data_IF_184864405846
#
_entry.id   IF_184864405846
#
_cell.length_a   1.000
_cell.length_b   1.000
_cell.length_c   1.000
_cell.angle_alpha   90.00
_cell.angle_beta   90.00
_cell.angle_gamma   90.00
#
_symmetry.space_group_name_H-M   'P 1'
#
loop_
_entity.id
_entity.type
_entity.pdbx_description
1 polymer ?
#
# COMPACT_ATOMS: atom_id res chain seq x y z
N UNK A 1 -25.71 72.36 52.22
CA UNK A 1 -25.28 72.38 53.77
C UNK A 1 -26.52 71.65 53.82
N UNK A 2 -26.32 70.04 54.23
CA UNK A 2 -27.51 69.77 55.52
C UNK A 2 -27.18 68.49 56.24
N UNK A 3 -26.39 68.43 57.39
CA UNK A 3 -26.07 67.71 58.52
C UNK A 3 -26.87 67.30 59.18
N UNK A 4 -27.59 66.16 59.30
CA UNK A 4 -28.59 65.76 59.94
C UNK A 4 -27.82 64.43 60.25
N UNK A 5 -26.94 63.73 61.31
CA UNK A 5 -27.60 63.06 62.94
C UNK A 5 -27.90 61.31 62.77
N UNK A 6 -26.61 61.31 62.96
CA UNK A 6 -26.29 59.76 63.42
C UNK A 6 -27.82 59.55 64.83
N UNK A 7 -28.34 58.50 64.85
CA UNK A 7 -28.76 57.24 65.74
C UNK A 7 -28.76 56.00 65.52
N UNK A 8 -28.47 55.30 66.41
CA UNK A 8 -28.29 54.20 66.96
C UNK A 8 -29.58 53.02 66.69
N UNK A 9 -29.97 52.20 66.83
CA UNK A 9 -30.64 50.87 67.12
C UNK A 9 -30.49 49.78 66.91
N UNK A 10 -29.53 48.58 67.47
CA UNK A 10 -30.16 47.61 68.34
C UNK A 10 -30.53 46.24 67.75
N UNK A 11 -30.31 45.29 67.39
CA UNK A 11 -30.08 43.80 67.38
C UNK A 11 -31.85 43.08 67.34
N UNK A 12 -31.57 42.39 66.66
CA UNK A 12 -32.58 40.59 66.31
C UNK A 12 -32.31 40.53 65.16
N UNK A 13 -32.38 38.74 65.72
CA UNK A 13 -32.64 37.79 64.31
C UNK A 13 -32.00 37.08 63.19
N UNK A 14 -31.45 36.14 63.70
CA UNK A 14 -31.09 35.20 62.47
C UNK A 14 -32.34 34.48 61.71
N UNK A 15 -31.98 34.63 60.57
CA UNK A 15 -32.49 33.16 59.77
C UNK A 15 -32.11 32.89 58.72
N UNK A 16 -31.67 31.45 58.44
CA UNK A 16 -30.81 30.92 57.55
C UNK A 16 -31.40 31.43 56.46
N UNK A 17 -30.79 31.31 54.89
CA UNK A 17 -31.01 31.28 54.00
C UNK A 17 -29.83 31.07 52.66
N UNK A 18 -28.97 29.64 52.77
CA UNK A 18 -28.05 29.55 51.64
C UNK A 18 -28.75 29.20 50.80
N UNK A 19 -28.68 30.44 49.90
CA UNK A 19 -28.47 29.96 48.24
C UNK A 19 -27.70 31.49 47.61
N UNK A 20 -26.42 31.04 47.16
CA UNK A 20 -25.60 31.76 46.18
C UNK A 20 -25.66 31.27 45.31
N UNK A 21 -26.53 32.79 44.01
CA UNK A 21 -26.29 33.12 42.92
C UNK A 21 -24.94 33.35 42.34
N UNK A 22 -24.52 31.96 41.72
CA UNK A 22 -23.12 32.43 40.81
C UNK A 22 -23.83 33.22 39.72
N UNK A 23 -23.33 33.84 39.43
CA UNK A 23 -23.34 34.80 38.22
C UNK A 23 -22.31 34.03 37.30
N UNK A 24 -22.85 33.27 36.49
CA UNK A 24 -21.69 33.01 35.51
C UNK A 24 -22.38 33.47 34.01
N UNK A 25 -21.23 34.40 33.84
CA UNK A 25 -20.98 35.15 32.72
C UNK A 25 -19.78 34.57 31.37
N UNK A 26 -20.59 33.42 31.15
CA UNK A 26 -19.43 32.52 30.13
C UNK A 26 -19.65 33.04 28.94
N UNK A 27 -18.68 33.57 28.38
CA UNK A 27 -18.46 34.06 26.59
C UNK A 27 -18.94 32.71 26.06
N UNK A 28 -19.75 33.17 24.95
CA UNK A 28 -19.78 32.20 23.76
C UNK A 28 -18.60 32.55 23.05
N UNK A 29 -17.68 31.81 22.97
CA UNK A 29 -16.64 30.97 22.38
C UNK A 29 -16.83 30.40 21.01
N UNK A 30 -17.54 31.53 19.95
CA UNK A 30 -17.20 30.90 18.98
C UNK A 30 -16.16 30.09 18.50
N UNK A 31 -15.98 28.53 18.35
CA UNK A 31 -15.18 27.83 17.75
C UNK A 31 -15.33 28.23 16.36
N UNK A 32 -14.16 29.21 16.38
CA UNK A 32 -13.38 29.64 14.83
C UNK A 32 -12.22 28.74 14.71
N UNK A 33 -12.54 27.26 14.38
CA UNK A 33 -11.74 26.42 14.33
C UNK A 33 -10.76 26.39 13.14
N UNK A 34 -9.90 27.31 13.62
CA UNK A 34 -8.84 27.93 12.44
C UNK A 34 -7.39 28.08 12.78
N UNK A 35 -6.92 26.93 13.67
CA UNK A 35 -5.84 26.99 14.13
C UNK A 35 -4.99 25.63 14.52
N UNK A 36 -5.92 24.76 13.82
CA UNK A 36 -5.05 23.28 14.18
C UNK A 36 -4.73 22.51 12.89
N UNK A 37 -5.19 23.36 11.70
CA UNK A 37 -5.25 22.09 10.50
C UNK A 37 -3.84 21.44 9.82
N UNK A 38 -2.64 22.48 10.34
CA UNK A 38 -2.08 21.73 9.97
C UNK A 38 -1.13 20.78 10.42
N UNK A 39 -1.71 20.40 11.90
CA UNK A 39 -0.96 18.92 12.51
C UNK A 39 -1.76 17.68 12.49
N UNK A 40 -2.77 17.72 12.12
CA UNK A 40 -3.43 16.96 11.58
C UNK A 40 -4.04 16.41 10.25
N UNK A 41 -2.96 15.09 10.32
CA UNK A 41 -3.26 14.80 9.11
C UNK A 41 -4.89 14.90 8.21
N UNK A 42 -4.52 15.18 6.84
CA UNK A 42 -5.85 15.23 6.24
C UNK A 42 -5.54 13.65 4.52
N UNK A 43 -6.30 12.60 5.21
CA UNK A 43 -6.18 11.88 4.07
C UNK A 43 -7.75 11.35 3.31
N UNK A 44 -7.16 11.18 2.18
CA UNK A 44 -8.32 10.38 1.28
C UNK A 44 -7.52 9.47 0.33
N UNK A 45 -8.60 8.99 0.07
CA UNK A 45 -8.12 7.60 -0.55
C UNK A 45 -8.99 7.90 -1.97
N UNK A 46 -8.29 7.30 -2.68
CA UNK A 46 -8.92 7.09 -4.36
C UNK A 46 -8.35 5.87 -5.46
N UNK A 47 -9.48 5.86 -6.15
CA UNK A 47 -8.99 5.01 -7.19
C UNK A 47 -9.13 3.50 -6.59
N UNK A 48 -9.17 3.16 -5.71
CA UNK A 48 -9.43 1.73 -4.63
C UNK A 48 -10.36 0.75 -5.74
N UNK A 49 -9.47 -0.60 -5.99
CA UNK A 49 -9.96 -1.62 -6.90
C UNK A 49 -9.19 -2.85 -6.38
N UNK A 50 -9.95 -3.93 -6.83
CA UNK A 50 -8.95 -5.44 -6.55
C UNK A 50 -9.44 -5.82 -8.14
N UNK A 51 -8.41 -6.24 -8.58
CA UNK A 51 -8.81 -7.46 -9.65
C UNK A 51 -8.85 -8.24 -9.00
N UNK A 52 -10.14 -9.00 -9.92
CA UNK A 52 -10.56 -10.73 -9.91
C UNK A 52 -9.10 -11.67 -9.66
N UNK A 53 -9.32 -12.22 -8.36
CA UNK A 53 -8.15 -13.11 -8.04
C UNK A 53 -8.31 -14.05 -8.87
N UNK A 54 -6.82 -14.87 -9.43
CA UNK A 54 -6.92 -16.26 -9.92
C UNK A 54 -7.27 -16.95 -8.75
N UNK A 55 -6.53 -17.10 -7.47
CA UNK A 55 -6.39 -17.62 -6.66
C UNK A 55 -7.62 -17.73 -5.74
N UNK A 56 -8.34 -19.00 -5.54
CA UNK A 56 -9.59 -18.84 -4.44
C UNK A 56 -9.07 -18.40 -3.00
N UNK A 57 -8.34 -18.14 -2.33
CA UNK A 57 -7.65 -17.85 -1.09
C UNK A 57 -7.16 -16.30 -0.85
N UNK A 58 -6.68 -15.92 -2.11
CA UNK A 58 -5.85 -14.39 -1.79
C UNK A 58 -6.56 -13.93 -3.23
N UNK A 59 -5.97 -12.03 -2.88
CA UNK A 59 -6.47 -11.35 -3.45
C UNK A 59 -5.66 -9.81 -3.26
N UNK A 60 -5.24 -9.59 -4.30
CA UNK A 60 -4.60 -7.94 -4.12
C UNK A 60 -5.02 -6.83 -4.27
N UNK A 61 -4.99 -5.83 -3.41
CA UNK A 61 -5.82 -4.35 -4.00
C UNK A 61 -4.78 -3.63 -3.89
N UNK A 62 -5.63 -2.56 -4.57
CA UNK A 62 -5.04 -1.07 -5.02
C UNK A 62 -5.38 -0.22 -4.86
N UNK A 63 -5.29 1.14 -4.37
CA UNK A 63 -5.63 2.01 -4.40
C UNK A 63 -4.34 3.55 -4.15
N UNK A 64 -5.07 4.99 -4.64
CA UNK A 64 -4.04 5.90 -4.23
C UNK A 64 -4.50 6.71 -2.68
N UNK A 65 -4.00 7.10 -1.94
CA UNK A 65 -3.77 7.52 -0.56
C UNK A 65 -3.54 8.99 -0.92
N UNK A 66 -3.66 9.94 -0.74
CA UNK A 66 -3.78 11.46 -0.93
C UNK A 66 -4.00 12.03 0.46
N UNK A 67 -2.92 13.09 0.90
CA UNK A 67 -2.88 13.68 1.86
C UNK A 67 -2.29 14.83 1.76
N UNK A 68 -3.09 15.84 2.27
CA UNK A 68 -3.16 17.19 2.58
C UNK A 68 -3.38 17.59 3.87
N UNK A 69 -2.56 17.42 4.87
CA UNK A 69 -1.84 18.00 6.06
C UNK A 69 -0.54 17.35 6.29
N UNK A 70 -0.53 17.09 7.93
CA UNK A 70 0.74 16.86 8.40
C UNK A 70 0.79 14.89 7.64
N UNK A 71 2.44 14.73 8.11
CA UNK A 71 2.85 13.35 7.94
C UNK A 71 1.73 11.92 8.66
N UNK A 72 1.53 10.90 7.95
CA UNK A 72 1.03 9.86 9.07
C UNK A 72 1.36 8.65 8.17
N UNK A 73 1.32 7.45 8.94
CA UNK A 73 1.84 6.27 8.58
C UNK A 73 1.06 5.20 8.47
N UNK A 74 0.62 4.34 7.37
CA UNK A 74 -0.54 3.79 7.42
C UNK A 74 0.12 2.50 7.95
N UNK A 75 -0.45 1.43 9.17
CA UNK A 75 -0.01 0.37 9.95
C UNK A 75 -0.56 -0.75 9.50
N UNK A 76 -1.99 -0.36 9.41
CA UNK A 76 -2.18 -2.17 9.04
C UNK A 76 -3.79 -1.78 8.42
N UNK A 77 -4.16 -2.78 8.16
CA UNK A 77 -5.49 -2.83 7.11
C UNK A 77 -6.22 -4.01 7.43
N UNK A 78 -7.58 -4.19 7.47
CA UNK A 78 -8.50 -5.10 7.65
C UNK A 78 -9.75 -5.42 6.81
N UNK A 79 -10.07 -6.63 6.79
CA UNK A 79 -11.44 -6.65 6.04
C UNK A 79 -12.33 -7.93 6.68
N UNK A 80 -13.42 -7.78 6.63
CA UNK A 80 -14.49 -8.78 7.17
C UNK A 80 -14.56 -10.00 6.00
N UNK A 81 -14.22 -10.34 4.90
CA UNK A 81 -14.17 -11.15 3.69
C UNK A 81 -12.63 -11.97 4.01
N UNK A 82 -11.62 -11.20 4.85
CA UNK A 82 -10.43 -12.39 4.64
C UNK A 82 -9.95 -12.07 6.21
N UNK A 83 -9.04 -12.87 6.60
CA UNK A 83 -8.47 -13.86 8.01
C UNK A 83 -7.75 -13.10 8.22
N UNK A 84 -6.59 -12.44 7.04
CA UNK A 84 -5.60 -11.30 7.38
C UNK A 84 -5.68 -10.44 6.48
N UNK A 85 -5.25 -9.25 6.16
CA UNK A 85 -4.75 -8.08 4.87
C UNK A 85 -3.10 -7.65 5.57
N UNK A 86 -2.64 -8.06 4.73
CA UNK A 86 -0.91 -7.31 4.83
C UNK A 86 -0.33 -6.37 3.63
N UNK A 87 0.32 -5.85 4.18
CA UNK A 87 0.98 -4.73 3.30
C UNK A 87 2.10 -5.23 2.47
N UNK A 88 2.15 -5.02 1.37
CA UNK A 88 3.43 -5.67 0.66
C UNK A 88 3.76 -4.33 -0.22
N UNK A 89 5.25 -4.80 -0.93
CA UNK A 89 6.23 -3.52 -1.35
C UNK A 89 6.03 -4.69 -2.94
N UNK A 90 6.65 -4.57 -4.39
CA UNK A 90 7.13 -5.30 -5.47
C UNK A 90 8.14 -4.59 -5.69
N UNK A 91 9.57 -4.89 -5.55
CA UNK A 91 10.98 -4.59 -6.36
C UNK A 91 11.46 -5.72 -6.84
N UNK A 92 11.92 -4.73 -7.41
CA UNK A 92 12.71 -6.01 -8.99
C UNK A 92 11.79 -7.16 -8.53
N UNK A 93 9.99 -7.30 -8.81
CA UNK A 93 9.60 -8.68 -8.91
C UNK A 93 9.36 -9.51 -7.85
N UNK A 94 10.00 -8.98 -7.13
CA UNK A 94 9.99 -10.02 -5.05
C UNK A 94 9.18 -8.88 -4.92
N UNK A 95 8.43 -9.32 -4.12
CA UNK A 95 7.15 -9.29 -2.90
C UNK A 95 7.67 -9.47 -1.90
N UNK A 96 7.44 -8.33 -0.96
CA UNK A 96 8.30 -8.13 0.45
C UNK A 96 6.93 -7.60 1.08
N UNK A 97 6.39 -8.53 2.04
CA UNK A 97 5.67 -7.58 3.20
C UNK A 97 6.48 -6.45 4.25
N UNK A 98 5.31 -5.27 4.24
CA UNK A 98 5.73 -4.45 5.06
C UNK A 98 5.31 -4.14 6.21
N UNK A 99 5.87 -3.82 7.19
CA UNK A 99 5.44 -3.50 8.86
C UNK A 99 4.73 -2.15 8.55
N UNK A 100 4.62 -0.89 7.85
CA UNK A 100 4.21 -0.10 7.53
C UNK A 100 4.30 0.59 6.25
N UNK A 101 3.93 1.45 5.77
CA UNK A 101 4.15 2.99 5.28
C UNK A 101 3.68 4.00 5.27
N UNK A 102 4.97 4.93 5.40
CA UNK A 102 5.07 6.02 5.48
C UNK A 102 3.70 7.18 4.30
N UNK A 103 2.81 8.28 5.02
CA UNK A 103 2.07 8.60 3.97
C UNK A 103 2.84 10.09 4.30
N UNK A 104 3.69 11.02 3.26
CA UNK A 104 3.99 11.90 3.34
C UNK A 104 3.11 13.25 3.57
N UNK A 105 3.69 13.74 4.44
CA UNK A 105 2.63 15.26 4.18
C UNK A 105 2.26 16.54 3.14
N UNK A 106 1.34 16.64 2.71
CA UNK A 106 0.98 17.35 1.13
C UNK A 106 1.58 16.22 0.40
N UNK A 107 1.32 14.91 0.12
CA UNK A 107 1.91 14.37 -0.81
C UNK A 107 1.00 12.86 -0.72
N UNK A 108 1.68 11.87 -1.51
CA UNK A 108 0.84 10.67 -2.07
C UNK A 108 1.33 9.29 -1.22
N UNK A 109 0.74 8.41 -1.38
CA UNK A 109 0.88 7.04 -1.27
C UNK A 109 0.63 5.85 -1.98
N UNK A 110 1.13 5.30 -3.05
CA UNK A 110 0.37 5.34 -4.52
C UNK A 110 0.39 3.24 -3.93
N UNK A 111 -1.00 2.58 -4.10
CA UNK A 111 -0.93 1.23 -4.18
C UNK A 111 -1.14 0.87 -5.69
N UNK A 112 -0.39 0.17 -6.34
CA UNK A 112 -0.30 0.04 -7.81
C UNK A 112 -0.04 -1.25 -8.55
N UNK A 113 -0.01 -1.69 -9.69
CA UNK A 113 0.19 -3.11 -10.29
C UNK A 113 1.64 -2.79 -10.33
N UNK A 114 2.75 -3.75 -9.85
CA UNK A 114 3.97 -4.15 -9.65
C UNK A 114 4.62 -3.09 -8.51
N UNK A 115 3.48 -2.55 -7.57
CA UNK A 115 4.25 -1.57 -6.90
C UNK A 115 4.21 -2.36 -5.48
N UNK A 116 3.27 -1.20 -4.40
CA UNK A 116 2.76 -1.40 -3.50
C UNK A 116 1.10 -2.23 -3.18
N UNK A 117 0.75 -2.70 -2.27
CA UNK A 117 -0.21 -3.84 -2.84
C UNK A 117 -0.36 -3.70 -1.43
N UNK A 118 -1.91 -4.41 -1.14
CA UNK A 118 -2.34 -4.97 -0.38
C UNK A 118 -2.72 -6.45 -0.49
N UNK A 119 -2.62 -7.52 0.06
CA UNK A 119 -2.84 -8.87 -0.06
C UNK A 119 -3.48 -9.43 1.07
N UNK A 120 -5.01 -9.22 0.62
CA UNK A 120 -6.29 -10.01 1.42
C UNK A 120 -5.59 -11.58 1.11
N UNK A 121 -5.48 -12.30 2.77
CA UNK A 121 -5.32 -13.68 3.04
C UNK A 121 -6.72 -14.67 3.40
N UNK A 122 -6.58 -15.76 3.49
CA UNK A 122 -7.71 -16.48 4.23
C UNK A 122 -8.78 -15.90 3.96
N UNK A 123 -9.27 -15.61 2.48
CA UNK A 123 -10.24 -15.09 1.99
C UNK A 123 -11.77 -16.23 2.08
N UNK A 124 -12.46 -15.83 2.92
CA UNK A 124 -14.07 -16.37 3.64
C UNK A 124 -13.91 -17.10 2.17
N UNK A 125 -14.48 -16.12 0.80
CA UNK A 125 -14.91 -16.58 -0.16
C UNK A 125 -13.89 -15.84 -1.23
N UNK A 126 -13.68 -16.46 -2.53
CA UNK A 126 -13.45 -15.66 -3.75
C UNK A 126 -14.43 -14.51 -4.22
N UNK A 127 -13.74 -13.55 -4.24
CA UNK A 127 -14.50 -12.05 -4.84
C UNK A 127 -14.52 -12.40 -5.79
N UNK A 128 -15.65 -11.96 -6.90
CA UNK A 128 -15.41 -11.76 -8.01
C UNK A 128 -16.41 -10.55 -8.77
N UNK A 129 -15.76 -10.26 -10.04
CA UNK A 129 -16.41 -9.16 -11.03
C UNK A 129 -17.70 -8.55 -10.37
N UNK A 130 -17.68 -7.76 -10.31
CA UNK A 130 -18.73 -7.06 -10.01
C UNK A 130 -19.34 -6.95 -8.75
N UNK A 131 -18.61 -7.27 -7.41
CA UNK A 131 -18.38 -7.79 -6.23
C UNK A 131 -17.66 -6.05 -6.06
N UNK A 132 -18.63 -5.77 -4.31
CA UNK A 132 -17.45 -4.90 -3.71
C UNK A 132 -16.63 -5.25 -2.29
N UNK A 133 -15.49 -5.23 -2.09
CA UNK A 133 -15.09 -5.18 -1.02
C UNK A 133 -14.48 -4.34 0.06
N UNK A 134 -15.06 -4.80 1.60
CA UNK A 134 -14.82 -3.50 2.30
C UNK A 134 -13.45 -3.58 2.76
N UNK A 135 -12.93 -2.70 2.96
CA UNK A 135 -11.22 -2.82 3.43
C UNK A 135 -11.32 -1.80 4.61
N UNK A 136 -10.89 -1.97 5.65
CA UNK A 136 -10.42 -0.43 6.88
C UNK A 136 -9.21 -0.26 7.15
N UNK A 137 -8.72 0.53 6.35
CA UNK A 137 -7.27 1.21 6.54
C UNK A 137 -7.09 2.05 7.83
N UNK A 138 -6.10 1.51 8.15
CA UNK A 138 -5.65 2.27 9.82
C UNK A 138 -4.46 2.94 9.62
N UNK A 139 -4.24 3.90 10.38
CA UNK A 139 -3.34 4.71 10.52
C UNK A 139 -2.22 4.63 11.85
N UNK A 140 -1.58 5.87 12.40
CA UNK A 140 -0.54 6.16 13.38
C UNK A 140 -1.60 7.08 14.30
N UNK A 141 -2.02 8.31 13.21
CA UNK A 141 -2.23 9.60 14.04
C UNK A 141 -3.81 9.79 13.24
N UNK A 142 -4.05 9.87 12.08
CA UNK A 142 -5.43 9.32 11.22
C UNK A 142 -6.11 8.27 12.24
N UNK A 143 -7.70 9.13 11.77
CA UNK A 143 -8.97 7.64 11.94
C UNK A 143 -8.76 7.23 11.12
N UNK A 144 -9.37 5.94 11.36
CA UNK A 144 -9.47 4.39 10.44
C UNK A 144 -10.18 4.95 9.18
N UNK A 145 -10.04 4.24 8.11
CA UNK A 145 -10.97 5.06 6.44
C UNK A 145 -11.23 3.59 6.19
N UNK A 146 -12.70 3.42 6.25
CA UNK A 146 -12.96 2.09 5.79
C UNK A 146 -13.48 2.99 3.99
N UNK A 147 -13.09 1.99 2.93
CA UNK A 147 -12.51 1.87 1.77
C UNK A 147 -13.53 0.81 1.15
N UNK A 148 -14.52 1.29 -0.05
CA UNK A 148 -14.86 0.24 -0.73
C UNK A 148 -14.19 0.16 -1.79
N UNK A 149 -13.60 -1.44 -2.31
CA UNK A 149 -12.87 -1.90 -2.93
C UNK A 149 -14.06 -2.42 -3.96
N UNK A 150 -14.32 -1.52 -5.33
CA UNK A 150 -14.98 -2.55 -6.32
C UNK A 150 -13.93 -4.15 -7.10
N UNK A 151 -14.29 -4.85 -6.99
CA UNK A 151 -13.74 -6.33 -8.21
C UNK A 151 -13.85 -5.90 -9.56
N UNK A 152 -13.00 -5.18 -10.04
CA UNK A 152 -12.50 -5.43 -11.79
C UNK A 152 -12.28 -6.63 -12.23
N UNK A 153 -12.09 -6.47 -13.61
CA UNK A 153 -11.82 -7.73 -14.17
C UNK A 153 -9.79 -7.91 -13.80
N UNK A 154 -9.91 -8.86 -13.95
CA UNK A 154 -8.32 -9.27 -13.43
C UNK A 154 -7.17 -8.83 -14.75
N UNK A 155 -7.09 -8.27 -15.48
CA UNK A 155 -6.80 -7.29 -16.58
C UNK A 155 -6.74 -6.15 -16.11
N UNK A 156 -7.72 -5.66 -15.08
CA UNK A 156 -7.98 -4.36 -15.24
C UNK A 156 -6.56 -3.37 -14.79
N UNK A 157 -6.04 -2.37 -15.43
CA UNK A 157 -4.80 -1.57 -15.04
C UNK A 157 -5.49 0.09 -15.53
N UNK A 158 -5.83 1.09 -14.25
CA UNK A 158 -6.00 2.04 -14.46
C UNK A 158 -4.53 2.64 -14.94
N UNK A 159 -4.00 3.26 -15.90
CA UNK A 159 -3.07 3.32 -16.39
C UNK A 159 -2.82 3.44 -17.87
N UNK A 160 -3.16 2.11 -18.48
CA UNK A 160 -3.33 1.61 -19.96
C UNK A 160 -4.22 2.24 -20.64
N UNK A 161 -5.29 3.02 -20.36
CA UNK A 161 -6.17 3.30 -20.83
C UNK A 161 -5.57 4.45 -22.01
N UNK A 162 -5.26 3.69 -23.27
CA UNK A 162 -5.28 4.27 -24.32
C UNK A 162 -6.93 4.06 -24.51
N UNK A 163 -7.89 4.88 -25.59
CA UNK A 163 -9.00 4.85 -25.82
C UNK A 163 -9.21 3.03 -26.91
N UNK A 164 -9.97 2.65 -26.98
CA UNK A 164 -10.30 1.16 -27.04
C UNK A 164 -10.67 1.89 -28.81
N UNK A 165 -10.30 3.12 -29.14
CA UNK A 165 -10.71 3.74 -30.51
C UNK A 165 -9.95 3.83 -31.54
N UNK A 166 -9.64 2.73 -32.06
CA UNK A 166 -8.90 3.24 -33.02
C UNK A 166 -8.44 1.57 -33.56
N UNK A 167 -9.49 0.64 -33.97
CA UNK A 167 -9.50 -0.38 -34.75
C UNK A 167 -9.73 0.30 -36.69
N UNK A 168 -8.91 1.37 -36.86
CA UNK A 168 -8.98 1.53 -38.33
C UNK A 168 -8.40 0.20 -38.87
N UNK A 169 -9.71 -0.37 -39.52
CA UNK A 169 -9.19 -1.42 -40.45
C UNK A 169 -8.28 -1.22 -41.67
N UNK A 170 -7.64 -2.22 -42.13
CA UNK A 170 -7.28 -1.97 -43.63
C UNK A 170 -8.11 -3.80 -43.84
N UNK A 171 -9.65 -4.03 -44.20
CA UNK A 171 -10.05 -4.92 -45.01
C UNK A 171 -9.79 -4.76 -46.38
N UNK A 172 -8.74 -5.08 -46.95
CA UNK A 172 -9.22 -5.64 -48.38
C UNK A 172 -8.99 -6.70 -48.95
N UNK A 173 -9.86 -7.24 -48.44
CA UNK A 173 -10.86 -8.23 -50.24
C UNK A 173 -11.74 -7.60 -50.68
N UNK A 174 -12.02 -7.83 -52.36
CA UNK A 174 -11.03 -8.68 -53.02
C UNK A 174 -11.25 -7.56 -54.45
N UNK A 175 -10.43 -8.77 -55.28
CA UNK A 175 -10.88 -9.22 -56.30
C UNK A 175 -9.66 -9.78 -57.23
N UNK A 176 -10.76 -10.96 -57.85
CA UNK A 176 -10.00 -12.17 -59.05
C UNK A 176 -10.01 -11.33 -60.43
N UNK A 177 -8.84 -12.03 -60.81
CA UNK A 177 -8.47 -12.10 -62.33
C UNK A 177 -7.71 -13.54 -63.12
N UNK A 178 -8.35 -14.21 -63.34
CA UNK A 178 -8.44 -14.79 -64.48
C UNK A 178 -7.67 -14.69 -65.99
N UNK A 179 -6.77 -15.80 -66.49
CA UNK A 179 -6.31 -15.81 -68.37
C UNK A 179 -4.58 -14.69 -67.74
N UNK A 180 -4.28 -15.63 -68.62
CA UNK A 180 -3.58 -16.60 -69.87
C UNK A 180 -2.08 -17.07 -69.57
N UNK A 181 -2.03 -17.90 -70.09
CA UNK A 181 -1.05 -18.61 -70.59
C UNK A 181 0.30 -18.40 -71.79
N UNK A 182 1.35 -18.13 -71.77
CA UNK A 182 1.95 -19.51 -72.38
C UNK A 182 2.72 -20.34 -72.06
N UNK A 183 3.48 -21.41 -72.83
CA UNK A 183 3.74 -22.22 -72.32
C UNK A 183 5.34 -22.31 -73.13
N UNK A 184 6.17 -22.86 -71.87
CA UNK A 184 7.53 -23.71 -72.48
C UNK A 184 8.73 -24.06 -71.67
N UNK A 185 9.57 -25.11 -71.51
CA UNK A 185 9.01 -26.42 -72.10
C UNK A 185 10.55 -26.97 -71.40
N UNK A 186 10.27 -28.00 -70.71
CA UNK A 186 11.20 -29.38 -70.19
C UNK A 186 12.26 -29.22 -69.41
N UNK A 187 12.62 -30.18 -68.39
CA UNK A 187 13.72 -30.65 -68.02
C UNK A 187 13.78 -31.44 -66.63
N UNK A 188 13.41 -32.41 -66.31
CA UNK A 188 13.41 -33.17 -64.83
C UNK A 188 14.84 -33.60 -65.09
N UNK A 189 15.60 -34.17 -63.85
CA UNK A 189 15.05 -34.23 -62.48
C UNK A 189 16.28 -34.38 -61.26
N UNK A 190 16.15 -33.99 -60.03
CA UNK A 190 17.48 -34.99 -59.03
C UNK A 190 18.51 -33.92 -58.17
N UNK A 191 18.59 -34.18 -56.99
CA UNK A 191 18.77 -33.40 -55.68
C UNK A 191 20.17 -33.45 -55.26
N UNK A 192 20.70 -32.08 -54.57
CA UNK A 192 21.88 -32.57 -53.48
C UNK A 192 21.37 -31.66 -52.11
N UNK A 193 21.50 -32.57 -51.43
CA UNK A 193 22.41 -32.44 -49.99
C UNK A 193 23.15 -31.00 -49.72
N UNK A 194 22.73 -30.96 -48.21
CA UNK A 194 22.87 -29.60 -47.43
C UNK A 194 24.54 -29.63 -47.10
N UNK A 195 24.82 -28.89 -46.76
CA UNK A 195 25.95 -28.55 -45.65
C UNK A 195 26.43 -27.05 -45.28
N UNK A 196 26.22 -26.75 -44.29
CA UNK A 196 26.82 -25.60 -43.36
C UNK A 196 27.32 -24.11 -44.17
N UNK A 197 26.69 -23.47 -43.90
CA UNK A 197 27.48 -21.93 -43.89
C UNK A 197 27.40 -21.83 -42.62
N UNK A 198 27.98 -20.70 -41.74
CA UNK A 198 29.20 -19.26 -42.11
C UNK A 198 29.74 -18.86 -40.61
N UNK A 199 30.66 -17.41 -41.34
CA UNK A 199 31.77 -16.88 -40.94
C UNK A 199 33.09 -17.79 -40.35
N UNK A 200 34.04 -16.99 -40.17
CA UNK A 200 34.23 -15.83 -41.10
C UNK A 200 35.33 -15.06 -40.38
N UNK A 201 36.48 -14.44 -40.68
CA UNK A 201 37.46 -14.23 -39.97
C UNK A 201 37.72 -13.06 -39.63
N UNK A 202 39.01 -12.47 -38.88
CA UNK A 202 39.62 -11.20 -38.87
C UNK A 202 38.45 -9.90 -38.18
N UNK A 203 39.70 -9.06 -37.55
CA UNK A 203 41.51 -8.99 -37.45
C UNK A 203 41.18 -7.83 -35.92
N UNK A 204 42.48 -8.12 -35.77
CA UNK A 204 43.35 -6.75 -34.81
C UNK A 204 42.56 -5.19 -34.67
N UNK A 205 43.43 -4.53 -33.69
CA UNK A 205 44.85 -4.30 -32.98
C UNK A 205 44.34 -3.28 -31.88
N UNK A 206 44.65 -3.52 -30.97
CA UNK A 206 46.09 -2.20 -30.31
C UNK A 206 45.53 -1.13 -29.65
N UNK A 207 46.35 -0.73 -28.41
CA UNK A 207 45.66 0.31 -28.06
C UNK A 207 46.67 0.19 -26.33
N UNK A 208 47.69 0.92 -26.12
CA UNK A 208 48.84 1.00 -24.95
C UNK A 208 48.29 1.92 -23.80
N UNK A 209 48.30 1.32 -22.84
CA UNK A 209 48.92 2.67 -21.89
C UNK A 209 49.28 1.90 -20.37
N UNK A 210 50.39 2.40 -19.60
CA UNK A 210 50.51 2.98 -17.95
C UNK A 210 50.22 2.25 -17.09
N UNK A 211 51.48 1.68 -16.58
CA UNK A 211 52.25 2.16 -15.37
C UNK A 211 51.10 2.42 -14.24
N UNK A 212 51.22 1.31 -13.47
CA UNK A 212 50.91 2.17 -11.66
C UNK A 212 51.24 1.21 -10.76
N UNK A 213 52.97 1.05 -10.14
CA UNK A 213 53.36 0.88 -9.04
C UNK A 213 52.32 0.85 -7.49
N UNK A 214 52.07 -0.07 -7.07
CA UNK A 214 51.81 -0.15 -5.46
C UNK A 214 51.80 -1.26 -4.34
N UNK A 215 52.41 -1.46 -3.79
CA UNK A 215 52.46 -2.56 -2.69
C UNK A 215 51.50 -2.32 -2.18
N UNK A 216 50.59 -3.92 -1.76
CA UNK A 216 49.49 -4.03 -1.03
C UNK A 216 50.40 -4.18 0.50
N UNK A 217 50.30 -3.71 1.38
CA UNK A 217 50.38 -4.08 2.80
C UNK A 217 49.63 -5.18 3.24
N UNK A 218 50.37 -5.98 4.31
CA UNK A 218 49.94 -6.70 5.19
C UNK A 218 48.64 -6.27 6.35
N UNK A 219 47.15 -6.66 6.26
CA UNK A 219 46.07 -6.14 6.92
C UNK A 219 45.39 -7.38 7.73
N UNK A 220 45.86 -7.99 8.89
CA UNK A 220 44.95 -8.78 9.66
C UNK A 220 43.21 -8.62 9.76
N UNK A 221 42.99 -10.24 9.18
CA UNK A 221 41.75 -10.35 10.01
C UNK A 221 41.53 -10.20 11.35
N UNK A 222 40.78 -9.38 12.39
CA UNK A 222 40.19 -9.32 13.26
C UNK A 222 39.08 -10.23 13.38
N UNK A 223 39.29 -11.33 14.42
CA UNK A 223 38.40 -12.27 14.99
C UNK A 223 37.19 -12.01 15.21
N UNK A 224 36.50 -13.35 14.83
CA UNK A 224 35.19 -13.36 15.81
C UNK A 224 35.48 -13.34 17.14
N UNK A 225 34.75 -12.74 18.04
CA UNK A 225 33.76 -12.94 19.15
C UNK A 225 32.63 -14.15 19.38
N UNK A 226 32.69 -15.11 19.15
CA UNK A 226 31.46 -15.94 19.41
C UNK A 226 31.29 -15.89 21.37
N UNK A 227 30.05 -15.07 20.99
CA UNK A 227 29.79 -14.97 22.39
C UNK A 227 28.57 -16.46 22.37
N UNK A 228 28.67 -17.30 22.79
CA UNK A 228 27.76 -18.00 23.90
C UNK A 228 27.13 -17.47 25.18
N UNK A 229 26.04 -17.74 24.36
CA UNK A 229 24.76 -17.34 26.00
C UNK A 229 24.15 -18.43 25.64
N UNK A 230 23.84 -19.48 26.40
CA UNK A 230 22.87 -20.56 26.74
C UNK A 230 21.90 -20.18 27.74
N UNK A 231 20.76 -19.84 26.94
CA UNK A 231 19.63 -19.77 27.59
C UNK A 231 18.66 -21.06 27.45
N UNK A 232 19.34 -21.41 29.03
CA UNK A 232 18.04 -22.69 29.28
C UNK A 232 16.53 -22.26 29.19
N UNK A 233 15.88 -22.86 28.71
CA UNK A 233 13.87 -22.28 28.84
C UNK A 233 13.62 -23.37 30.01
N UNK A 234 13.43 -22.41 31.09
CA UNK A 234 12.67 -23.62 31.99
C UNK A 234 11.38 -23.55 31.79
N UNK A 235 10.94 -25.05 31.26
CA UNK A 235 8.81 -25.48 31.33
C UNK A 235 8.79 -25.23 32.51
N UNK A 236 7.06 -24.11 32.88
CA UNK A 236 6.55 -24.55 34.02
C UNK A 236 5.68 -25.95 33.52
N UNK A 237 5.73 -26.75 34.85
CA UNK A 237 4.97 -28.24 34.90
C UNK A 237 3.28 -27.54 34.77
N UNK A 238 2.86 -28.28 33.80
CA UNK A 238 1.79 -28.63 33.85
C UNK A 238 0.95 -28.76 35.35
N UNK A 239 0.18 -28.22 35.73
CA UNK A 239 -0.49 -28.98 36.79
C UNK A 239 -1.77 -29.40 36.62
N UNK A 240 -2.53 -30.48 37.30
CA UNK A 240 -3.07 -31.72 36.54
C UNK A 240 -4.07 -30.81 37.47
N UNK A 241 -5.32 -30.05 37.02
CA UNK A 241 -6.94 -30.03 37.29
C UNK A 241 -7.61 -31.55 37.11
N UNK A 242 -7.01 -32.24 38.18
CA UNK A 242 -8.36 -33.34 38.92
C UNK A 242 -9.47 -32.76 39.53
N UNK A 243 -10.72 -32.37 39.12
CA UNK A 243 -11.65 -32.51 39.71
C UNK A 243 -12.78 -33.57 39.57
N UNK A 244 -12.85 -34.46 40.81
CA UNK A 244 -14.07 -35.06 41.06
C UNK A 244 -14.87 -34.19 41.55
N UNK A 245 -16.44 -34.19 41.31
CA UNK A 245 -17.02 -33.98 42.54
C UNK A 245 -18.41 -34.27 41.79
N UNK A 246 -18.80 -35.58 41.87
CA UNK A 246 -20.28 -35.91 42.05
C UNK A 246 -21.83 -34.88 41.92
N UNK A 247 -22.60 -35.61 40.71
CA UNK A 247 -23.72 -36.24 41.07
C UNK A 247 -23.94 -36.67 39.88
#
# INVERSE_FOLDING_TARGET
MNHRTTRRRLLTGGALALAAALALTGCDSGDDDSGDAADKPELKVSGAYIPAPAMADMAGGFFTLTNKGAADKLTSASSPLAGSVTLHATKGGTMKEQRSFDVPANGELVFARGGNHIMLEKLKRKPKQGDTVEVTLRFEKADPITVEMPVKAATYNPGTGGDPSTHSGDSTAHEEHAKDHPKARAGDPQPHTGDSADHGEKSRSGGTSRSGDATAHSGHPKTHTENDQHGTAEEPPAEMHASHSSH
#
